data_IF_845299910159
#
_entry.id   IF_845299910159
#
_cell.length_a   1.000
_cell.length_b   1.000
_cell.length_c   1.000
_cell.angle_alpha   90.00
_cell.angle_beta   90.00
_cell.angle_gamma   90.00
#
_symmetry.space_group_name_H-M   'P 1'
#
loop_
_entity.id
_entity.type
_entity.pdbx_description
1 polymer ?
#
# COMPACT_ATOMS: atom_id res chain seq x y z
N UNK A 1 -6.62 10.60 -3.66
CA UNK A 1 -5.55 10.79 -4.27
C UNK A 1 -5.38 12.43 -4.22
N UNK A 2 -4.05 13.08 -4.50
CA UNK A 2 -3.90 14.76 -4.67
C UNK A 2 -4.64 14.86 -6.32
N UNK A 3 -4.57 13.82 -7.33
CA UNK A 3 -4.82 14.23 -8.59
C UNK A 3 -6.22 14.34 -9.10
N UNK A 4 -7.02 14.11 -8.06
CA UNK A 4 -9.01 14.01 -8.33
C UNK A 4 -9.19 14.65 -6.95
N UNK A 5 -8.75 15.06 -5.88
CA UNK A 5 -9.58 15.60 -4.89
C UNK A 5 -10.55 14.87 -4.42
N UNK A 6 -11.53 15.65 -3.61
CA UNK A 6 -12.81 14.35 -3.06
C UNK A 6 -13.00 13.21 -4.56
N UNK A 7 -13.00 12.12 -4.36
CA UNK A 7 -13.79 11.86 -5.44
C UNK A 7 -15.11 11.12 -5.20
N UNK A 8 -15.28 10.16 -3.96
CA UNK A 8 -16.41 9.61 -3.31
C UNK A 8 -16.75 10.31 -2.14
N UNK A 9 -18.31 9.78 -1.79
CA UNK A 9 -18.68 10.67 -0.74
C UNK A 9 -19.55 10.00 0.34
N UNK A 10 -19.48 9.48 1.15
CA UNK A 10 -20.61 8.66 1.94
C UNK A 10 -21.68 8.88 2.14
N UNK A 11 -22.79 8.52 1.66
CA UNK A 11 -23.96 9.44 2.33
C UNK A 11 -24.26 9.03 3.74
N UNK A 12 -25.11 9.69 4.03
CA UNK A 12 -25.90 9.80 5.66
C UNK A 12 -26.55 8.27 5.79
N UNK A 13 -26.09 7.53 6.53
CA UNK A 13 -27.07 6.15 6.45
C UNK A 13 -26.92 4.85 5.03
N UNK A 14 -26.10 5.56 4.06
CA UNK A 14 -25.44 4.46 3.43
C UNK A 14 -24.36 3.61 3.57
N UNK A 15 -23.70 3.68 4.86
CA UNK A 15 -22.63 3.03 4.99
C UNK A 15 -22.21 1.85 4.47
N UNK A 16 -21.49 1.23 4.22
CA UNK A 16 -20.92 0.07 3.95
C UNK A 16 -19.47 -0.33 4.75
N UNK A 17 -19.29 -1.20 5.19
CA UNK A 17 -18.21 -1.47 6.16
C UNK A 17 -17.15 -2.02 4.91
N UNK A 18 -15.60 -1.38 5.21
CA UNK A 18 -14.69 -1.38 4.10
C UNK A 18 -15.22 -0.54 3.05
N UNK A 19 -15.63 -0.22 2.52
CA UNK A 19 -16.47 1.07 1.58
C UNK A 19 -15.85 2.57 1.41
N UNK A 20 -15.16 2.98 0.49
CA UNK A 20 -15.09 4.35 0.59
C UNK A 20 -15.87 5.43 -0.19
N UNK A 21 -17.32 4.82 0.08
CA UNK A 21 -18.12 5.42 -0.26
C UNK A 21 -18.43 5.30 -1.83
N UNK A 22 -19.75 6.01 -2.63
CA UNK A 22 -19.81 6.40 -3.95
C UNK A 22 -19.73 7.33 -4.67
N UNK A 23 -19.21 7.47 -5.82
CA UNK A 23 -18.86 8.55 -6.59
C UNK A 23 -19.84 9.83 -5.78
N UNK A 24 -18.90 11.23 -5.98
CA UNK A 24 -19.74 12.19 -5.32
C UNK A 24 -20.20 12.84 -6.56
N UNK A 25 -21.23 13.73 -6.62
CA UNK A 25 -21.69 14.40 -7.62
C UNK A 25 -20.78 14.82 -8.55
N UNK A 26 -21.15 14.97 -9.66
CA UNK A 26 -20.02 15.27 -11.13
C UNK A 26 -19.29 14.62 -11.21
N UNK A 27 -18.96 13.62 -10.38
CA UNK A 27 -17.72 12.27 -10.63
C UNK A 27 -17.90 11.47 -11.31
N UNK A 28 -17.21 11.18 -11.75
CA UNK A 28 -17.67 9.67 -12.52
C UNK A 28 -16.34 8.02 -12.32
N UNK A 29 -17.05 7.19 -11.69
CA UNK A 29 -16.04 5.95 -11.69
C UNK A 29 -16.19 4.86 -11.87
N UNK A 30 -15.42 4.27 -12.78
CA UNK A 30 -15.10 3.29 -13.32
C UNK A 30 -13.57 1.95 -12.98
N UNK A 31 -13.99 0.98 -13.37
CA UNK A 31 -12.93 -0.09 -12.71
C UNK A 31 -13.04 -1.06 -13.91
N UNK A 32 -11.31 -0.58 -14.45
CA UNK A 32 -10.93 -0.95 -16.02
C UNK A 32 -10.00 -2.46 -15.30
N UNK A 33 -10.15 -3.26 -16.31
CA UNK A 33 -9.39 -4.91 -16.46
C UNK A 33 -8.05 -4.50 -16.36
N UNK A 34 -7.13 -4.82 -16.09
CA UNK A 34 -5.44 -3.95 -16.48
C UNK A 34 -4.65 -5.10 -17.89
N UNK A 35 -5.69 -6.10 -18.31
CA UNK A 35 -4.81 -7.06 -18.58
C UNK A 35 -5.84 -5.95 -20.55
N UNK A 36 -7.21 -6.04 -20.33
CA UNK A 36 -8.06 -5.73 -21.44
C UNK A 36 -7.90 -4.70 -21.80
N UNK A 37 -7.58 -3.27 -20.71
CA UNK A 37 -8.55 -1.95 -20.77
C UNK A 37 -9.96 -2.01 -21.17
N UNK A 38 -10.70 -2.70 -20.81
CA UNK A 38 -11.99 -2.81 -20.66
C UNK A 38 -12.78 -2.44 -19.67
N UNK A 39 -13.92 -2.03 -19.17
CA UNK A 39 -14.69 -1.82 -17.69
C UNK A 39 -14.93 -3.27 -17.46
N UNK A 40 -14.45 -3.28 -16.01
CA UNK A 40 -15.03 -4.40 -14.96
C UNK A 40 -16.40 -4.42 -15.07
N UNK A 41 -17.46 -6.33 -14.80
CA UNK A 41 -18.90 -5.86 -14.20
C UNK A 41 -18.15 -5.35 -12.61
N UNK A 42 -19.87 -5.31 -12.25
CA UNK A 42 -19.64 -5.46 -10.84
C UNK A 42 -18.92 -6.54 -10.08
N UNK A 43 -18.55 -5.93 -8.79
CA UNK A 43 -17.66 -7.30 -8.06
C UNK A 43 -16.13 -8.02 -8.52
N UNK A 44 -15.82 -7.27 -9.80
CA UNK A 44 -15.15 -7.93 -10.23
C UNK A 44 -13.31 -6.19 -10.00
N UNK A 45 -12.03 -6.82 -9.65
CA UNK A 45 -11.57 -6.61 -9.37
C UNK A 45 -10.41 -5.73 -10.31
N UNK A 46 -10.20 -4.69 -10.75
CA UNK A 46 -9.78 -4.16 -11.86
C UNK A 46 -8.60 -2.59 -11.19
N UNK A 47 -8.19 -1.66 -12.29
CA UNK A 47 -7.89 -0.72 -11.76
C UNK A 47 -8.73 0.71 -11.94
N UNK A 48 -9.00 1.08 -10.51
CA UNK A 48 -9.89 2.66 -10.51
C UNK A 48 -9.26 3.53 -11.32
N UNK A 49 -10.03 4.02 -11.79
CA UNK A 49 -10.03 5.15 -13.37
C UNK A 49 -11.18 6.17 -12.53
N UNK A 50 -10.72 7.40 -12.90
CA UNK A 50 -12.05 8.45 -11.94
C UNK A 50 -11.83 9.63 -12.72
N UNK A 51 -12.98 10.42 -13.09
CA UNK A 51 -13.22 11.82 -14.20
C UNK A 51 -14.24 12.70 -13.64
N UNK A 52 -13.80 14.07 -13.42
CA UNK A 52 -14.49 14.99 -12.89
C UNK A 52 -13.94 16.27 -13.02
N UNK A 53 -14.74 17.30 -12.86
CA UNK A 53 -13.99 18.78 -12.77
C UNK A 53 -13.18 18.98 -11.84
N UNK A 54 -12.56 18.41 -10.67
CA UNK A 54 -11.86 18.27 -9.90
C UNK A 54 -10.62 17.31 -10.57
N UNK A 55 -10.11 16.92 -11.28
CA UNK A 55 -9.16 16.22 -11.65
C UNK A 55 -8.09 17.06 -11.84
N UNK A 56 -6.56 16.90 -11.80
CA UNK A 56 -5.19 17.94 -11.58
C UNK A 56 -5.37 18.35 -13.21
N UNK A 57 -5.19 19.60 -13.51
CA UNK A 57 -4.96 20.03 -15.06
C UNK A 57 -3.41 18.91 -15.80
N UNK A 58 -2.42 18.85 -14.82
CA UNK A 58 -0.96 18.17 -15.58
C UNK A 58 0.24 18.15 -14.22
N UNK A 59 0.61 17.35 -14.72
CA UNK A 59 1.69 17.59 -13.34
C UNK A 59 2.73 18.61 -14.05
N UNK A 60 3.17 19.50 -13.10
CA UNK A 60 3.73 20.47 -13.81
C UNK A 60 5.82 19.93 -14.42
N UNK A 61 5.58 20.20 -15.54
CA UNK A 61 6.79 20.37 -15.88
C UNK A 61 7.57 18.68 -16.57
N UNK A 62 6.21 17.95 -16.65
CA UNK A 62 6.15 16.45 -16.92
C UNK A 62 5.07 15.94 -17.72
N UNK A 63 5.04 16.37 -18.77
CA UNK A 63 4.06 15.86 -19.61
C UNK A 63 4.00 13.94 -20.15
N UNK A 64 5.58 13.14 -20.16
CA UNK A 64 5.00 12.14 -20.09
C UNK A 64 4.30 11.37 -18.89
N UNK A 65 4.40 11.92 -17.28
CA UNK A 65 3.72 11.51 -16.62
C UNK A 65 2.62 11.88 -16.18
N UNK A 66 2.03 13.16 -17.08
CA UNK A 66 1.29 13.36 -17.45
C UNK A 66 -0.15 12.47 -18.66
N UNK A 67 0.88 12.46 -19.84
CA UNK A 67 0.06 11.18 -20.44
C UNK A 67 0.15 10.02 -19.90
N UNK A 68 1.24 9.25 -18.82
CA UNK A 68 0.58 8.27 -18.81
C UNK A 68 -0.47 8.20 -17.48
N UNK A 69 -0.59 9.47 -16.75
CA UNK A 69 -2.13 9.48 -15.76
C UNK A 69 -3.37 9.87 -16.08
N UNK A 70 -3.28 10.63 -17.27
CA UNK A 70 -4.41 10.89 -17.87
C UNK A 70 -4.10 10.39 -19.31
N UNK A 71 -5.94 9.77 -19.43
CA UNK A 71 -6.13 8.77 -20.68
C UNK A 71 -7.04 10.64 -21.25
N UNK A 72 -6.69 10.15 -22.93
CA UNK A 72 -7.23 11.51 -23.94
C UNK A 72 -8.43 11.69 -24.06
N UNK A 73 -9.42 10.51 -23.29
CA UNK A 73 -10.69 10.87 -22.87
C UNK A 73 -11.16 11.27 -21.16
N UNK A 74 -10.24 11.76 -20.96
CA UNK A 74 -10.02 12.37 -19.57
C UNK A 74 -10.41 11.45 -18.18
N UNK A 75 -9.67 10.61 -18.16
CA UNK A 75 -9.54 9.68 -17.22
C UNK A 75 -8.28 10.02 -16.47
N UNK A 76 -8.29 9.69 -14.89
CA UNK A 76 -7.25 9.90 -14.23
C UNK A 76 -7.38 8.09 -14.01
N UNK A 77 -6.14 7.70 -14.39
CA UNK A 77 -5.95 5.97 -13.55
C UNK A 77 -5.00 6.32 -12.43
N UNK A 78 -6.06 5.87 -10.99
CA UNK A 78 -5.85 5.98 -9.93
C UNK A 78 -4.19 5.20 -9.28
N UNK A 79 -3.49 4.40 -9.98
CA UNK A 79 -2.97 3.37 -9.74
C UNK A 79 -3.51 2.45 -8.48
N UNK A 80 -4.49 2.50 -8.30
CA UNK A 80 -4.84 1.46 -7.05
C UNK A 80 -6.10 1.04 -8.24
N UNK A 81 -6.15 -0.34 -6.75
CA UNK A 81 -7.11 -1.60 -7.22
C UNK A 81 -8.21 -1.50 -6.66
N UNK A 82 -8.99 -1.91 -7.34
CA UNK A 82 -10.58 -2.07 -6.58
C UNK A 82 -11.50 -2.37 -7.56
N UNK A 83 -12.70 -2.49 -6.57
CA UNK A 83 -14.04 -2.79 -7.28
C UNK A 83 -15.22 -1.75 -6.83
N UNK A 84 -16.50 -1.65 -7.41
CA UNK A 84 -17.65 -1.30 -7.26
C UNK A 84 -18.84 -2.61 -7.08
N UNK A 85 -19.49 -2.67 -5.70
CA UNK A 85 -20.69 -3.47 -5.36
C UNK A 85 -21.58 -3.19 -6.47
N UNK A 86 -22.83 -4.07 -6.13
CA UNK A 86 -24.23 -3.72 -7.10
C UNK A 86 -25.01 -2.45 -6.85
N UNK A 87 -24.71 -1.16 -5.77
CA UNK A 87 -25.19 -0.31 -5.05
C UNK A 87 -23.82 0.50 -5.36
N UNK A 88 -22.46 0.59 -6.24
CA UNK A 88 -22.01 1.46 -6.50
C UNK A 88 -21.24 2.01 -5.51
N UNK A 89 -21.02 1.23 -4.73
CA UNK A 89 -20.32 1.09 -3.35
C UNK A 89 -18.64 0.59 -3.80
N UNK A 90 -17.72 1.80 -3.78
CA UNK A 90 -16.37 1.64 -3.81
C UNK A 90 -15.35 0.66 -2.97
N UNK A 91 -14.44 -0.14 -3.48
CA UNK A 91 -14.08 -0.84 -2.10
C UNK A 91 -12.47 -0.88 -2.31
N UNK A 92 -11.53 -0.33 -2.35
CA UNK A 92 -10.28 -0.13 -2.70
C UNK A 92 -9.52 -1.43 -2.34
N UNK A 93 -8.86 -1.91 -2.68
CA UNK A 93 -8.19 -3.24 -2.65
C UNK A 93 -6.95 -3.34 -2.33
N UNK A 94 -5.95 -2.81 -3.42
CA UNK A 94 -4.35 -2.46 -2.67
C UNK A 94 -3.87 -1.39 -3.89
N UNK A 95 -2.56 -1.20 -3.93
CA UNK A 95 -2.19 -0.68 -5.14
C UNK A 95 -1.13 -1.58 -6.02
N UNK A 96 -1.51 -1.16 -7.06
CA UNK A 96 -0.94 -2.14 -8.42
C UNK A 96 0.26 -1.89 -8.15
N UNK A 97 1.22 -1.24 -7.80
CA UNK A 97 2.96 -0.95 -7.66
C UNK A 97 3.14 -2.47 -6.18
N UNK A 98 2.29 -2.46 -5.63
CA UNK A 98 2.70 -3.27 -4.32
C UNK A 98 2.22 -4.47 -4.70
N UNK A 99 1.24 -5.12 -5.65
CA UNK A 99 0.58 -6.53 -5.60
C UNK A 99 1.71 -7.57 -6.01
N UNK A 100 1.76 -8.60 -4.92
CA UNK A 100 2.53 -9.26 -5.01
C UNK A 100 2.43 -10.52 -6.03
N UNK A 101 3.48 -10.36 -6.97
CA UNK A 101 3.24 -11.24 -8.39
C UNK A 101 3.77 -12.53 -8.00
N UNK A 102 2.87 -13.64 -7.37
CA UNK A 102 3.09 -14.79 -7.42
C UNK A 102 2.83 -15.76 -8.17
N UNK A 103 3.65 -16.54 -9.32
CA UNK A 103 3.08 -17.39 -10.42
C UNK A 103 2.26 -16.10 -11.28
N UNK A 104 1.18 -16.75 -11.93
CA UNK A 104 0.11 -15.91 -12.81
C UNK A 104 -0.25 -15.36 -11.61
N UNK A 105 -0.41 -14.96 -10.47
CA UNK A 105 -1.69 -14.46 -9.36
C UNK A 105 -0.94 -13.22 -9.00
N UNK A 106 -1.93 -12.24 -8.29
CA UNK A 106 -1.86 -11.21 -7.74
C UNK A 106 -2.41 -11.20 -7.13
N UNK A 107 -1.66 -11.01 -5.68
CA UNK A 107 -1.39 -11.24 -4.31
C UNK A 107 -1.68 -9.90 -3.90
N UNK A 108 -2.94 -9.42 -2.93
CA UNK A 108 -3.30 -8.08 -2.54
C UNK A 108 -2.27 -8.46 -0.54
N UNK A 109 -0.94 -7.33 -0.31
CA UNK A 109 -0.46 -7.59 1.11
C UNK A 109 -1.81 -6.69 1.85
N UNK A 110 -2.10 -5.67 1.73
CA UNK A 110 -3.16 -5.52 2.69
C UNK A 110 -4.77 -6.22 3.04
N UNK A 111 -4.82 -7.34 2.22
CA UNK A 111 -5.95 -8.54 2.62
C UNK A 111 -5.06 -9.51 3.30
N UNK A 112 -3.72 -9.91 3.38
CA UNK A 112 -3.40 -10.76 4.51
C UNK A 112 -2.93 -10.27 5.43
N UNK A 113 -2.68 -9.18 5.42
CA UNK A 113 -2.67 -7.96 6.57
C UNK A 113 -4.16 -7.93 7.46
N UNK A 114 -4.88 -7.33 6.75
CA UNK A 114 -6.14 -7.32 7.75
C UNK A 114 -6.57 -8.76 8.34
N UNK A 115 -6.29 -10.20 7.49
CA UNK A 115 -6.70 -11.06 8.21
C UNK A 115 -5.24 -11.36 9.48
N UNK A 116 -4.23 -11.46 9.25
CA UNK A 116 -3.52 -11.19 10.60
C UNK A 116 -3.78 -10.18 11.64
N UNK A 117 -3.92 -9.14 11.41
CA UNK A 117 -4.86 -8.04 12.19
C UNK A 117 -5.91 -8.63 13.50
N UNK A 118 -6.50 -9.78 12.66
CA UNK A 118 -7.47 -10.11 13.47
C UNK A 118 -7.42 -11.17 14.31
N UNK A 119 -5.49 -11.57 15.03
CA UNK A 119 -5.52 -12.20 15.53
C UNK A 119 -5.05 -11.84 17.07
N UNK A 120 -5.59 -12.35 18.03
CA UNK A 120 -5.65 -11.46 18.66
C UNK A 120 -4.57 -10.81 19.92
N UNK A 121 -3.18 -11.95 19.03
CA UNK A 121 -2.04 -11.30 19.52
C UNK A 121 -1.19 -11.01 18.90
N UNK A 122 -1.40 -10.20 17.66
CA UNK A 122 -0.75 -9.36 16.85
C UNK A 122 -1.20 -7.80 16.96
N UNK A 123 -0.14 -6.91 17.00
CA UNK A 123 -0.65 -5.59 17.08
C UNK A 123 -0.81 -4.73 15.62
N UNK A 124 0.74 -5.54 15.11
CA UNK A 124 0.35 -4.84 13.80
C UNK A 124 1.11 -5.49 12.70
N UNK A 125 0.94 -5.52 11.33
CA UNK A 125 1.08 -6.64 10.42
C UNK A 125 1.37 -5.37 9.37
N UNK A 126 2.51 -6.43 8.24
CA UNK A 126 2.64 -5.73 7.56
C UNK A 126 3.51 -7.22 6.35
N UNK A 127 2.80 -7.03 5.10
CA UNK A 127 3.11 -8.13 4.08
C UNK A 127 4.04 -7.57 2.62
N UNK A 128 5.39 -8.37 2.48
CA UNK A 128 5.89 -7.94 1.06
C UNK A 128 6.15 -8.90 0.16
N UNK A 129 6.73 -8.79 -0.84
CA UNK A 129 6.94 -9.84 -1.78
C UNK A 129 8.09 -9.76 -1.50
N UNK A 130 8.51 -11.04 -1.69
CA UNK A 130 10.25 -11.40 -1.67
C UNK A 130 9.90 -12.13 -2.80
N UNK A 131 11.35 -11.91 -3.94
CA UNK A 131 11.86 -12.24 -5.39
C UNK A 131 11.84 -13.67 -4.64
N UNK A 132 11.38 -14.32 -5.34
CA UNK A 132 11.47 -15.63 -5.49
C UNK A 132 11.67 -16.20 -7.33
N UNK A 133 13.03 -17.18 -7.67
CA UNK A 133 13.69 -17.14 -9.30
C UNK A 133 12.31 -17.75 -9.88
N UNK A 134 11.56 -18.89 -9.33
CA UNK A 134 11.02 -20.18 -9.89
C UNK A 134 9.47 -19.61 -10.14
N UNK A 135 8.78 -18.20 -9.29
CA UNK A 135 7.71 -17.95 -8.74
C UNK A 135 7.41 -16.77 -8.83
N UNK A 136 8.63 -16.23 -9.28
CA UNK A 136 8.51 -14.51 -9.16
C UNK A 136 8.28 -14.19 -7.40
N UNK A 137 7.54 -13.67 -7.20
CA UNK A 137 7.54 -13.22 -5.71
C UNK A 137 6.81 -14.13 -4.57
N UNK A 138 7.35 -14.08 -3.34
CA UNK A 138 6.64 -14.73 -2.90
C UNK A 138 6.23 -14.12 -1.04
N UNK A 139 4.88 -13.97 -0.60
CA UNK A 139 4.33 -13.16 0.51
C UNK A 139 5.19 -13.46 1.33
N UNK A 140 5.72 -12.29 2.36
CA UNK A 140 6.26 -12.57 3.19
C UNK A 140 5.62 -11.70 4.63
N UNK A 141 5.82 -11.82 5.75
CA UNK A 141 4.80 -10.97 6.75
C UNK A 141 5.85 -10.73 7.64
N UNK A 142 5.86 -9.36 7.69
CA UNK A 142 6.61 -8.69 9.06
C UNK A 142 5.11 -8.76 10.36
N UNK A 143 5.60 -8.86 11.80
CA UNK A 143 4.53 -9.09 12.44
C UNK A 143 5.27 -8.43 14.11
N UNK A 144 4.27 -7.39 14.26
CA UNK A 144 4.58 -6.83 15.75
C UNK A 144 3.76 -7.56 16.97
N UNK A 145 3.84 -8.25 17.48
CA UNK A 145 3.29 -8.19 18.96
C UNK A 145 2.94 -7.71 19.98
N UNK A 146 1.69 -7.96 20.56
CA UNK A 146 1.13 -7.28 21.64
C UNK A 146 2.22 -7.44 22.92
N UNK A 147 2.42 -6.79 23.90
CA UNK A 147 3.30 -6.58 25.16
C UNK A 147 2.69 -7.98 25.81
N UNK A 148 3.40 -9.24 25.86
CA UNK A 148 3.12 -10.58 27.24
C UNK A 148 2.48 -11.38 26.34
N UNK A 149 2.22 -10.99 24.56
CA UNK A 149 1.85 -12.19 24.03
C UNK A 149 3.28 -12.91 23.14
N UNK A 150 2.91 -14.20 23.05
CA UNK A 150 3.80 -14.83 22.47
C UNK A 150 3.20 -15.47 20.87
N UNK A 151 3.43 -15.72 19.79
CA UNK A 151 3.27 -16.48 18.77
C UNK A 151 4.41 -17.23 17.63
N UNK A 152 4.38 -18.63 17.22
CA UNK A 152 5.16 -19.02 16.94
C UNK A 152 4.99 -18.61 15.01
N UNK A 153 5.87 -19.09 14.27
CA UNK A 153 5.72 -18.78 13.30
C UNK A 153 4.99 -19.84 12.60
N UNK A 154 4.64 -21.44 12.89
CA UNK A 154 3.72 -22.42 12.30
C UNK A 154 2.51 -21.95 12.76
N UNK A 155 2.10 -21.28 14.08
CA UNK A 155 0.82 -21.00 14.61
C UNK A 155 0.12 -19.66 13.14
N UNK A 156 0.63 -18.80 12.60
CA UNK A 156 0.82 -17.60 11.99
C UNK A 156 0.25 -18.53 10.52
N UNK A 157 0.96 -19.04 10.41
CA UNK A 157 0.85 -20.11 8.78
C UNK A 157 -0.41 -20.80 9.27
N UNK A 158 -0.57 -21.70 10.50
CA UNK A 158 -2.07 -22.52 10.22
C UNK A 158 -2.99 -21.64 10.34
N UNK A 159 -3.25 -20.27 11.25
CA UNK A 159 -3.84 -18.88 10.82
C UNK A 159 -4.32 -18.62 9.49
N UNK A 160 -3.49 -18.19 9.07
CA UNK A 160 -3.84 -18.18 7.46
C UNK A 160 -4.32 -19.04 6.85
N UNK A 161 -3.79 -20.44 6.36
CA UNK A 161 -4.02 -21.47 5.76
C UNK A 161 -5.80 -21.55 5.86
N UNK A 162 -6.05 -21.36 7.26
CA UNK A 162 -7.57 -22.00 7.49
C UNK A 162 -8.31 -21.08 6.87
N UNK A 163 -8.03 -19.50 6.41
CA UNK A 163 -8.80 -18.44 5.67
C UNK A 163 -8.88 -17.99 4.71
N UNK A 164 -7.31 -17.97 3.63
CA UNK A 164 -7.20 -17.89 2.90
C UNK A 164 -6.61 -18.67 1.62
N UNK A 165 -7.62 -18.87 0.14
CA UNK A 165 -6.64 -19.57 -0.73
C UNK A 165 -5.22 -19.89 -0.80
N UNK A 166 -4.71 -21.10 -1.26
CA UNK A 166 -3.43 -21.51 -1.02
C UNK A 166 -2.28 -20.23 -1.62
N UNK A 167 -2.75 -19.63 -2.57
CA UNK A 167 -1.83 -18.65 -3.26
C UNK A 167 -1.29 -17.53 -2.88
N UNK A 168 -2.31 -17.37 -1.38
CA UNK A 168 -1.89 -16.24 -0.69
C UNK A 168 -1.19 -16.56 0.48
N UNK A 169 -0.64 -17.63 0.48
CA UNK A 169 -0.37 -18.25 1.73
C UNK A 169 1.58 -17.76 1.78
N UNK A 170 1.69 -17.59 3.52
CA UNK A 170 2.89 -16.88 3.51
C UNK A 170 4.75 -17.36 3.53
N UNK A 171 4.49 -18.05 2.18
CA UNK A 171 5.70 -18.57 1.56
C UNK A 171 7.23 -18.17 1.84
N UNK A 172 7.24 -17.35 1.78
CA UNK A 172 8.19 -16.10 2.62
C UNK A 172 8.86 -16.00 3.61
N UNK A 173 8.01 -16.71 4.87
CA UNK A 173 8.21 -17.17 5.90
C UNK A 173 7.34 -15.66 6.37
N UNK A 174 7.80 -15.66 8.36
CA UNK A 174 7.30 -14.68 9.28
C UNK A 174 8.17 -14.31 9.80
N UNK A 175 8.81 -12.61 10.14
CA UNK A 175 9.05 -12.16 11.33
C UNK A 175 9.04 -11.56 12.06
N UNK A 176 9.12 -11.40 13.34
CA UNK A 176 8.85 -10.79 14.59
C UNK A 176 9.38 -9.62 14.41
N UNK A 177 9.04 -8.35 14.70
CA UNK A 177 9.63 -7.01 14.71
C UNK A 177 9.19 -6.27 16.35
N UNK A 178 9.86 -5.48 16.53
CA UNK A 178 9.35 -4.74 17.42
C UNK A 178 8.41 -3.41 16.90
N UNK A 179 8.75 -3.12 15.90
CA UNK A 179 8.04 -2.41 15.16
C UNK A 179 8.31 -2.43 13.96
N UNK A 180 7.08 -2.04 12.98
CA UNK A 180 6.69 -1.79 11.35
C UNK A 180 7.23 -0.14 11.10
N UNK A 181 7.90 0.06 10.01
CA UNK A 181 7.83 1.45 9.49
C UNK A 181 7.19 1.74 8.91
N UNK A 182 6.20 3.30 9.39
CA UNK A 182 4.99 3.76 8.61
C UNK A 182 5.44 4.91 8.59
N UNK A 183 4.93 5.42 7.50
CA UNK A 183 5.39 7.24 6.77
C UNK A 183 4.37 8.02 7.76
N UNK A 184 4.38 9.27 8.22
CA UNK A 184 3.87 10.27 8.91
C UNK A 184 2.35 9.84 8.44
N UNK A 185 2.17 9.49 7.19
CA UNK A 185 0.23 9.33 7.65
C UNK A 185 -0.08 8.22 7.73
N UNK A 186 0.68 7.00 8.12
CA UNK A 186 0.58 5.66 9.13
C UNK A 186 0.31 4.89 7.37
N UNK A 187 1.08 5.02 6.41
CA UNK A 187 1.57 4.06 5.37
C UNK A 187 2.68 3.21 5.91
N UNK A 188 2.11 1.58 5.51
CA UNK A 188 3.33 0.77 5.85
C UNK A 188 4.10 1.04 4.49
N UNK A 189 5.34 1.42 5.21
CA UNK A 189 6.61 1.77 4.30
C UNK A 189 7.44 0.17 4.18
N UNK A 190 6.30 -0.19 2.92
CA UNK A 190 6.95 -1.52 2.34
C UNK A 190 8.80 -1.38 1.06
N UNK A 191 8.89 -0.25 0.71
CA UNK A 191 9.90 -0.59 0.56
C UNK A 191 11.06 -0.79 1.45
N UNK A 192 11.23 -0.38 2.91
CA UNK A 192 12.17 -0.26 3.70
C UNK A 192 12.03 -1.37 4.18
N UNK A 193 11.29 -2.38 4.19
CA UNK A 193 10.44 -3.42 4.41
C UNK A 193 11.57 -4.83 3.90
N UNK A 194 11.32 -3.88 1.88
CA UNK A 194 12.10 -4.92 1.05
C UNK A 194 13.64 -4.58 1.26
N UNK A 195 14.15 -3.68 1.63
CA UNK A 195 15.54 -3.40 1.58
C UNK A 195 15.88 -4.02 3.14
N UNK A 196 15.35 -4.23 4.20
CA UNK A 196 15.47 -5.30 5.34
C UNK A 196 15.65 -6.98 4.96
N UNK A 197 14.83 -6.96 4.27
CA UNK A 197 14.28 -8.68 3.83
C UNK A 197 15.61 -9.25 2.79
N UNK A 198 16.50 -7.74 1.98
CA UNK A 198 17.23 -8.11 1.06
C UNK A 198 18.45 -8.62 1.87
N UNK A 199 19.01 -7.29 3.27
CA UNK A 199 19.82 -7.64 3.66
C UNK A 199 19.77 -8.97 4.46
N UNK A 200 18.37 -9.65 5.17
CA UNK A 200 18.68 -10.32 5.47
C UNK A 200 19.07 -11.86 4.72
N UNK A 201 18.81 -11.86 3.65
CA UNK A 201 18.83 -12.72 2.53
C UNK A 201 20.80 -12.79 2.37
N UNK A 202 21.23 -11.34 2.34
CA UNK A 202 22.71 -11.43 2.05
C UNK A 202 23.57 -11.81 3.01
N UNK A 203 23.30 -11.64 4.42
CA UNK A 203 23.38 -12.04 6.01
C UNK A 203 23.82 -14.01 5.74
N UNK A 204 22.91 -14.64 5.24
CA UNK A 204 22.23 -15.94 5.21
C UNK A 204 23.77 -16.70 4.37
N UNK A 205 24.36 -16.32 3.41
CA UNK A 205 25.85 -16.62 2.86
C UNK A 205 26.94 -16.59 3.73
N UNK A 206 27.03 -15.27 4.74
CA UNK A 206 27.83 -15.74 5.62
C UNK A 206 27.34 -15.92 7.31
N UNK A 207 28.23 -17.47 7.30
CA UNK A 207 27.82 -17.92 8.68
C UNK A 207 28.58 -17.14 9.81
N UNK A 208 27.37 -17.07 10.49
CA UNK A 208 27.41 -16.72 12.20
C UNK A 208 28.61 -16.24 12.57
N UNK A 209 28.43 -14.68 13.56
CA UNK A 209 28.26 -14.41 14.81
C UNK A 209 27.34 -13.28 15.44
N UNK A 210 27.36 -14.06 16.40
CA UNK A 210 26.90 -13.25 17.53
C UNK A 210 27.44 -12.21 18.22
N UNK A 211 27.27 -11.15 18.28
CA UNK A 211 27.85 -10.42 18.84
C UNK A 211 27.05 -8.65 18.80
N UNK A 212 26.40 -8.97 19.53
CA UNK A 212 25.92 -7.43 19.98
C UNK A 212 26.90 -6.08 19.60
N UNK A 213 26.54 -5.07 18.97
CA UNK A 213 26.06 -3.62 19.02
C UNK A 213 26.01 -2.97 17.53
N UNK A 214 24.78 -2.77 17.54
CA UNK A 214 24.25 -1.91 16.28
C UNK A 214 24.00 -0.16 17.05
N UNK A 215 24.59 -0.18 18.02
CA UNK A 215 24.68 1.39 18.19
C UNK A 215 25.67 2.28 17.09
N UNK A 216 25.54 2.06 16.25
CA UNK A 216 26.40 3.19 15.12
C UNK A 216 26.48 3.04 13.70
N UNK A 217 25.87 3.99 13.01
CA UNK A 217 26.05 4.03 11.74
C UNK A 217 24.65 4.48 11.02
N UNK A 218 23.95 5.44 11.53
CA UNK A 218 23.56 5.94 10.10
C UNK A 218 24.20 7.50 9.75
N UNK A 219 24.68 8.01 9.06
CA UNK A 219 25.00 9.62 8.63
C UNK A 219 23.86 10.28 8.14
N UNK A 220 23.08 10.48 8.83
CA UNK A 220 22.33 11.66 8.56
C UNK A 220 22.59 12.70 7.22
N UNK A 221 21.85 12.37 6.89
CA UNK A 221 21.78 13.24 5.33
C UNK A 221 20.72 14.34 5.43
N UNK A 222 21.38 15.19 6.21
CA UNK A 222 20.85 16.50 6.55
C UNK A 222 20.41 17.38 5.57
N UNK A 223 19.71 17.34 4.76
CA UNK A 223 19.67 18.76 3.34
C UNK A 223 19.63 19.76 4.19
N UNK A 224 20.58 20.34 3.94
CA UNK A 224 20.62 21.90 4.30
C UNK A 224 19.60 22.89 3.18
N UNK A 225 18.76 23.10 3.29
CA UNK A 225 17.94 24.14 2.71
C UNK A 225 18.59 25.76 2.30
N UNK A 226 18.92 26.21 1.33
CA UNK A 226 19.74 28.05 1.91
C UNK A 226 18.53 28.63 2.45
N UNK A 227 18.26 29.37 3.90
CA UNK A 227 17.69 29.89 4.26
C UNK A 227 17.86 31.44 3.48
N UNK A 228 17.07 31.88 3.04
CA UNK A 228 17.27 33.23 3.35
C UNK A 228 15.87 34.28 2.47
N UNK A 229 14.56 34.08 3.20
CA UNK A 229 14.32 35.75 3.63
C UNK A 229 12.48 35.36 4.41
N UNK A 230 12.77 35.82 5.74
CA UNK A 230 11.60 35.45 6.67
C UNK A 230 10.11 36.52 6.37
N UNK A 231 9.32 36.41 6.52
CA UNK A 231 8.20 37.18 6.30
C UNK A 231 7.36 36.97 8.07
N UNK A 232 7.55 38.31 9.05
CA UNK A 232 6.50 38.85 9.93
C UNK A 232 6.61 40.40 9.63
N UNK A 233 5.18 41.05 9.13
CA UNK A 233 5.36 42.22 9.75
C UNK A 233 5.78 43.58 10.95
N UNK A 234 5.43 44.41 10.31
CA UNK A 234 4.33 45.89 10.72
C UNK A 234 4.64 47.19 10.37
N UNK A 235 3.33 47.83 9.88
CA UNK A 235 3.24 49.29 9.78
C UNK A 235 4.12 50.45 11.30
N UNK A 236 3.60 51.17 11.18
CA UNK A 236 3.33 52.52 10.14
C UNK A 236 4.41 53.89 10.60
N UNK A 237 5.04 54.78 9.51
CA UNK A 237 4.81 56.09 10.03
C UNK A 237 6.20 56.61 8.97
N UNK A 238 5.34 58.17 8.43
CA UNK A 238 6.30 58.87 7.92
C UNK A 238 6.10 58.92 6.32
#
# INVERSE_FOLDING_TARGET
MTECAPATITKRGQYKVGSVGQPAPSMEVKVVNSQSDRPCRRSEVGEIWIRGPTRMIAYLHNPEATKATVTADGWVKTGDMGYLDSDDHLYVVDRIKELIKYKSKQVAPTELENVLLQHPAIKDAAVIGIPKAEVGEIPRAYICLKPGCSLSEEDVHTFIEGKLAPHKWLRGGVRFVENIPHSCNGKVQRKALKEQAMLESAGKNGSIAHQNDAAKLFPAYLYKGPTNHCIVAAEPNV
#
